data_IF_647631689580
#
_entry.id   IF_647631689580
#
_cell.length_a   1.000
_cell.length_b   1.000
_cell.length_c   1.000
_cell.angle_alpha   90.00
_cell.angle_beta   90.00
_cell.angle_gamma   90.00
#
_symmetry.space_group_name_H-M   'P 1'
#
loop_
_entity.id
_entity.type
_entity.pdbx_description
1 polymer ?
#
# COMPACT_ATOMS: atom_id res chain seq x y z
N UNK A 1 11.78 -25.84 -8.40
CA UNK A 1 10.61 -25.75 -9.16
C UNK A 1 10.34 -24.50 -10.03
N UNK A 2 10.17 -24.81 -11.03
CA UNK A 2 9.45 -23.07 -11.80
C UNK A 2 8.12 -24.00 -12.43
N UNK A 3 7.09 -23.21 -11.78
CA UNK A 3 5.69 -23.56 -12.90
C UNK A 3 5.39 -22.39 -13.70
N UNK A 4 4.65 -22.92 -14.42
CA UNK A 4 4.26 -21.85 -15.93
C UNK A 4 3.02 -21.20 -15.30
N UNK A 5 2.10 -21.10 -14.88
CA UNK A 5 1.04 -20.61 -13.98
C UNK A 5 1.13 -20.40 -12.91
N UNK A 6 0.94 -19.68 -11.57
CA UNK A 6 0.44 -19.94 -10.55
C UNK A 6 -0.58 -20.38 -10.22
N UNK A 7 -0.72 -21.42 -9.24
CA UNK A 7 -2.44 -21.94 -8.91
C UNK A 7 -1.97 -21.99 -7.21
N UNK A 8 -3.05 -21.55 -6.42
CA UNK A 8 -2.79 -21.08 -4.94
C UNK A 8 -3.23 -22.62 -4.38
N UNK A 9 -4.03 -23.61 -5.22
CA UNK A 9 -4.52 -24.88 -4.83
C UNK A 9 -3.83 -25.85 -4.91
N UNK A 10 -2.90 -25.68 -5.95
CA UNK A 10 -1.58 -26.47 -6.06
C UNK A 10 -0.46 -26.38 -5.61
N UNK A 11 -0.06 -24.96 -4.86
CA UNK A 11 0.90 -24.71 -4.53
C UNK A 11 1.32 -25.24 -3.27
N UNK A 12 0.73 -25.96 -2.25
CA UNK A 12 1.53 -26.87 -0.96
C UNK A 12 1.45 -28.44 -1.40
N UNK A 13 0.64 -29.15 -1.98
CA UNK A 13 0.84 -30.10 -2.87
C UNK A 13 2.25 -30.06 -3.58
N UNK A 14 2.55 -28.99 -4.35
CA UNK A 14 4.04 -29.13 -5.28
C UNK A 14 5.24 -29.28 -4.02
N UNK A 15 4.76 -28.04 -3.27
CA UNK A 15 5.92 -27.60 -1.90
C UNK A 15 6.36 -28.70 -1.37
N UNK A 16 5.43 -29.81 -1.11
CA UNK A 16 5.57 -31.21 -0.46
C UNK A 16 6.25 -32.22 -1.26
N UNK A 17 5.44 -32.01 -3.03
CA UNK A 17 6.37 -32.95 -3.50
C UNK A 17 7.60 -32.57 -3.89
N UNK A 18 7.89 -31.50 -4.43
CA UNK A 18 8.84 -30.85 -4.08
C UNK A 18 10.07 -30.73 -3.32
N UNK A 19 9.98 -31.31 -2.36
CA UNK A 19 10.71 -30.45 -0.82
C UNK A 19 11.38 -29.21 -1.26
N UNK A 20 10.24 -28.60 -1.59
CA UNK A 20 10.61 -26.96 -1.65
C UNK A 20 11.03 -26.11 -0.63
N UNK A 21 12.55 -25.72 -0.36
CA UNK A 21 12.84 -25.53 1.19
C UNK A 21 12.83 -23.78 1.18
N UNK A 22 12.96 -23.12 -0.37
CA UNK A 22 12.81 -21.46 -0.65
C UNK A 22 11.74 -21.09 -1.57
N UNK A 23 10.92 -20.08 -1.17
CA UNK A 23 9.78 -19.46 -1.88
C UNK A 23 10.44 -17.83 -2.39
N UNK A 24 10.34 -17.96 -3.59
CA UNK A 24 10.46 -16.62 -3.87
C UNK A 24 9.17 -15.68 -4.73
N UNK A 25 8.55 -14.90 -4.00
CA UNK A 25 7.09 -14.44 -3.71
C UNK A 25 7.33 -13.02 -4.29
N UNK A 26 5.90 -12.59 -4.90
CA UNK A 26 5.14 -11.36 -4.72
C UNK A 26 4.26 -11.18 -4.04
N UNK A 27 3.87 -10.30 -3.23
CA UNK A 27 3.04 -10.25 -1.92
C UNK A 27 1.89 -10.33 -1.93
N UNK A 28 1.37 -10.07 -3.26
CA UNK A 28 -0.04 -10.40 -4.07
C UNK A 28 -0.59 -11.94 -4.22
N UNK A 29 0.91 -13.04 -4.81
CA UNK A 29 0.68 -14.55 -4.93
C UNK A 29 0.46 -14.63 -2.81
N UNK A 30 1.28 -14.27 -2.46
CA UNK A 30 0.87 -14.89 -0.59
C UNK A 30 -0.37 -14.52 -0.45
N UNK A 31 -1.01 -13.25 -0.36
CA UNK A 31 -2.50 -12.97 -0.14
C UNK A 31 -3.24 -14.32 -0.80
N UNK A 32 -3.37 -14.40 -2.30
CA UNK A 32 -4.59 -15.41 -2.93
C UNK A 32 -3.97 -16.63 -2.02
N UNK A 33 -2.69 -17.40 -1.75
CA UNK A 33 -2.04 -18.47 -0.81
C UNK A 33 -2.94 -18.39 0.87
N UNK A 34 -2.80 -16.72 1.33
CA UNK A 34 -3.69 -16.69 2.81
C UNK A 34 -5.02 -16.65 2.85
N UNK A 35 -5.89 -16.53 1.55
CA UNK A 35 -7.00 -16.46 1.68
C UNK A 35 -7.51 -17.76 0.96
N UNK A 36 -7.13 -18.64 0.18
CA UNK A 36 -6.87 -20.00 0.14
C UNK A 36 -7.67 -20.93 1.00
N UNK A 37 -8.33 -22.04 0.92
CA UNK A 37 -9.16 -23.11 1.65
C UNK A 37 -7.75 -23.92 2.19
N UNK A 38 -8.30 -23.96 3.81
CA UNK A 38 -6.66 -24.85 3.97
C UNK A 38 -6.43 -26.41 3.59
N UNK A 39 -5.37 -26.68 3.61
CA UNK A 39 -5.07 -28.15 2.94
C UNK A 39 -4.36 -28.67 3.81
N UNK A 40 -4.26 -30.12 3.82
CA UNK A 40 -3.22 -31.36 4.82
C UNK A 40 -1.84 -30.83 4.61
N UNK A 41 -1.40 -30.64 2.98
CA UNK A 41 0.10 -30.39 3.13
C UNK A 41 0.16 -29.39 3.05
N UNK A 42 0.06 -27.90 3.45
CA UNK A 42 0.29 -26.78 4.38
C UNK A 42 1.10 -27.03 6.03
N UNK A 43 0.54 -28.76 6.26
CA UNK A 43 1.23 -28.85 7.40
C UNK A 43 2.32 -29.11 7.73
N UNK A 44 3.18 -29.31 8.59
CA UNK A 44 4.40 -29.71 8.14
C UNK A 44 5.30 -29.29 6.83
N UNK A 45 5.45 -28.37 6.31
CA UNK A 45 5.69 -28.01 5.04
C UNK A 45 7.20 -27.93 5.08
N UNK A 46 8.00 -28.46 4.09
CA UNK A 46 9.18 -28.17 3.86
C UNK A 46 9.71 -26.67 3.50
N UNK A 47 9.09 -25.48 3.79
CA UNK A 47 9.34 -24.20 3.02
C UNK A 47 9.74 -23.51 4.71
N UNK A 48 11.31 -23.08 4.71
CA UNK A 48 11.88 -22.85 5.62
C UNK A 48 11.84 -21.03 5.22
N UNK A 49 12.15 -20.82 4.36
CA UNK A 49 12.48 -19.25 3.78
C UNK A 49 11.53 -18.68 2.57
N UNK A 50 11.25 -17.52 3.08
CA UNK A 50 10.65 -16.65 1.77
C UNK A 50 11.46 -15.62 1.20
N UNK A 51 11.56 -15.31 0.22
CA UNK A 51 12.13 -13.93 -0.43
C UNK A 51 11.46 -13.21 -1.32
N UNK A 52 11.07 -11.93 -1.31
CA UNK A 52 10.37 -11.08 -2.16
C UNK A 52 10.25 -9.85 -1.68
N UNK A 53 9.11 -9.41 -2.26
CA UNK A 53 8.62 -7.77 -2.28
C UNK A 53 7.11 -7.86 -2.04
N UNK A 54 6.68 -6.67 -1.41
CA UNK A 54 5.07 -6.44 -1.26
C UNK A 54 4.54 -7.08 -0.34
N UNK A 55 5.05 -7.71 0.65
CA UNK A 55 3.85 -8.68 1.56
C UNK A 55 3.58 -7.90 2.53
N UNK A 56 2.47 -7.91 2.69
CA UNK A 56 1.61 -7.00 3.43
C UNK A 56 1.41 -7.50 5.22
N UNK A 57 1.75 -7.04 6.45
CA UNK A 57 1.68 -7.14 7.39
C UNK A 57 0.62 -7.98 8.13
N UNK A 58 -0.54 -8.13 7.51
CA UNK A 58 -1.76 -9.09 7.81
C UNK A 58 -1.08 -10.52 7.33
N UNK A 59 -1.05 -10.65 5.81
CA UNK A 59 -0.44 -11.76 5.28
C UNK A 59 0.82 -12.48 6.60
N UNK A 60 1.73 -11.56 6.50
CA UNK A 60 2.88 -11.83 7.08
C UNK A 60 2.45 -12.23 8.45
N UNK A 61 1.72 -12.14 9.21
CA UNK A 61 0.95 -13.23 10.33
C UNK A 61 0.84 -14.74 10.04
N UNK A 62 -0.34 -14.22 8.77
CA UNK A 62 -0.48 -15.76 8.63
C UNK A 62 0.35 -16.86 7.79
N UNK A 63 1.49 -16.49 7.14
CA UNK A 63 2.33 -17.22 6.45
C UNK A 63 3.48 -17.37 8.09
N UNK A 64 3.51 -16.70 9.20
CA UNK A 64 4.36 -17.31 10.23
C UNK A 64 3.74 -18.00 10.82
N UNK A 65 2.43 -18.11 11.36
CA UNK A 65 1.35 -18.78 12.09
C UNK A 65 0.90 -19.75 11.74
N UNK A 66 0.28 -19.95 10.55
CA UNK A 66 -0.33 -21.05 9.61
C UNK A 66 0.29 -22.00 8.76
N UNK A 67 1.61 -21.17 8.18
CA UNK A 67 2.06 -21.99 7.41
C UNK A 67 3.79 -22.67 8.17
N UNK A 68 4.00 -21.41 9.62
CA UNK A 68 5.28 -22.01 9.98
C UNK A 68 6.26 -21.52 9.40
N UNK A 69 6.22 -20.63 8.20
CA UNK A 69 7.59 -20.22 7.71
C UNK A 69 8.25 -19.02 8.91
N UNK A 70 9.66 -19.72 8.99
CA UNK A 70 10.72 -19.11 10.18
C UNK A 70 10.93 -17.66 9.32
N UNK A 71 11.95 -17.56 8.18
CA UNK A 71 12.07 -16.57 7.32
C UNK A 71 11.99 -16.12 6.72
N UNK A 72 11.51 -14.50 6.85
CA UNK A 72 10.64 -13.93 5.78
C UNK A 72 11.81 -12.84 5.16
N UNK A 73 12.20 -12.48 3.88
CA UNK A 73 13.24 -11.72 3.67
C UNK A 73 12.55 -10.96 2.48
N UNK A 74 11.92 -9.59 3.31
CA UNK A 74 11.44 -8.72 2.50
C UNK A 74 12.53 -7.81 1.95
N UNK A 75 12.03 -7.65 0.30
CA UNK A 75 12.93 -6.70 -0.56
C UNK A 75 12.58 -6.13 -0.77
N UNK A 76 13.06 -3.97 -0.71
CA UNK A 76 12.76 -3.15 -1.60
C UNK A 76 13.77 -2.46 -2.38
N UNK A 77 13.58 -1.74 -3.48
CA UNK A 77 14.37 -1.45 -4.26
C UNK A 77 13.45 -1.32 -5.52
N UNK A 78 13.80 -0.56 -6.36
CA UNK A 78 13.49 -0.10 -8.24
C UNK A 78 14.76 -0.87 -8.60
N UNK A 79 14.56 -0.99 -10.46
CA UNK A 79 15.04 -1.72 -11.16
C UNK A 79 16.59 -0.21 -12.07
N UNK A 80 15.87 0.93 -11.67
CA UNK A 80 16.07 2.51 -12.31
C UNK A 80 17.17 2.75 -11.04
N UNK A 81 16.23 2.96 -9.57
CA UNK A 81 16.74 3.58 -8.47
C UNK A 81 18.23 2.85 -7.95
N UNK A 82 18.49 3.88 -7.00
CA UNK A 82 20.02 3.31 -6.53
C UNK A 82 19.59 2.83 -4.59
N UNK A 83 18.22 2.77 -3.89
CA UNK A 83 18.12 2.68 -2.83
C UNK A 83 17.89 1.25 -2.95
N UNK A 84 17.96 0.07 -2.32
CA UNK A 84 18.27 -1.51 -2.44
C UNK A 84 18.17 -1.97 -0.27
N UNK A 85 16.87 -2.10 0.04
CA UNK A 85 16.77 -2.68 1.62
C UNK A 85 16.27 -3.73 1.40
N UNK A 86 16.99 -4.24 2.66
CA UNK A 86 16.83 -5.77 2.34
C UNK A 86 16.59 -6.35 4.43
N UNK A 87 16.00 -6.64 4.43
CA UNK A 87 15.43 -7.58 6.07
C UNK A 87 15.63 -8.64 6.55
N UNK A 88 17.61 -8.83 6.11
CA UNK A 88 18.36 -9.72 6.87
C UNK A 88 18.62 -10.43 7.85
N UNK A 89 17.74 -9.40 8.66
CA UNK A 89 17.84 -9.55 10.26
C UNK A 89 16.54 -10.35 10.74
N UNK A 90 15.88 -10.93 9.41
CA UNK A 90 14.02 -11.22 9.81
C UNK A 90 13.31 -10.67 10.50
N UNK A 91 13.31 -9.34 10.92
CA UNK A 91 12.64 -8.55 11.35
C UNK A 91 10.87 -8.22 11.05
N UNK A 92 10.19 -8.46 11.38
CA UNK A 92 8.83 -9.11 11.15
C UNK A 92 7.96 -7.51 10.38
N UNK A 93 6.94 -7.54 9.76
CA UNK A 93 6.95 -6.51 8.99
C UNK A 93 7.87 -5.36 8.66
N UNK A 94 8.95 -5.48 7.99
CA UNK A 94 9.92 -4.36 7.91
C UNK A 94 10.54 -4.96 6.19
N UNK A 95 10.33 -3.67 6.02
CA UNK A 95 11.36 -4.04 3.87
C UNK A 95 12.80 -4.10 4.91
N UNK A 96 13.24 -3.81 5.90
CA UNK A 96 14.84 -4.19 6.23
C UNK A 96 15.39 -3.05 6.68
N UNK A 97 16.92 -3.35 6.30
CA UNK A 97 17.98 -2.03 6.15
C UNK A 97 18.64 -2.67 4.93
N UNK A 98 19.92 -1.09 4.46
CA UNK A 98 20.52 -0.91 3.52
C UNK A 98 21.88 -0.21 3.77
N UNK A 99 22.19 -0.31 2.79
CA UNK A 99 24.40 0.52 3.21
C UNK A 99 23.68 2.03 2.19
N UNK A 100 23.22 1.60 1.25
CA UNK A 100 22.77 3.48 1.08
C UNK A 100 22.27 4.28 2.21
N UNK A 101 22.72 5.41 1.61
CA UNK A 101 22.67 7.16 2.81
C UNK A 101 21.52 6.77 2.27
N UNK A 102 20.28 6.78 3.22
CA UNK A 102 19.03 7.46 2.76
C UNK A 102 18.61 8.65 3.35
N UNK A 103 17.84 9.79 3.62
CA UNK A 103 16.81 10.63 3.74
C UNK A 103 15.49 10.46 3.81
N UNK A 104 15.05 10.60 5.11
CA UNK A 104 13.32 10.24 5.26
C UNK A 104 12.90 12.04 5.47
N UNK A 105 12.50 12.69 4.63
CA UNK A 105 12.32 14.33 4.53
C UNK A 105 10.31 14.37 4.68
N UNK A 106 10.00 15.22 5.37
CA UNK A 106 8.59 15.57 5.39
C UNK A 106 8.70 16.24 3.85
N UNK A 107 7.04 15.90 3.51
CA UNK A 107 6.53 16.31 2.46
C UNK A 107 5.02 16.79 2.40
N UNK A 108 4.59 17.53 1.59
CA UNK A 108 3.08 17.88 1.25
C UNK A 108 2.94 17.64 -0.05
N UNK A 109 1.46 16.64 0.01
CA UNK A 109 1.05 16.01 -0.66
C UNK A 109 -0.06 16.90 -1.07
N UNK A 110 -0.45 17.79 -1.26
CA UNK A 110 -1.32 18.84 -1.99
C UNK A 110 -0.33 19.36 -2.87
N UNK A 111 0.70 20.23 -2.29
CA UNK A 111 1.50 20.85 -3.05
C UNK A 111 2.79 19.63 -4.18
N UNK A 112 3.11 18.94 -3.86
CA UNK A 112 3.64 17.54 -4.38
C UNK A 112 5.36 18.18 -4.04
N UNK A 113 5.46 18.71 -2.81
CA UNK A 113 6.49 18.98 -2.89
C UNK A 113 7.14 18.62 -1.33
N UNK A 114 8.41 19.10 -1.30
CA UNK A 114 9.15 18.49 -0.11
C UNK A 114 9.21 19.89 1.08
N UNK A 115 9.09 19.79 2.04
CA UNK A 115 8.66 20.89 2.34
C UNK A 115 10.18 21.38 3.36
N UNK A 116 9.95 22.61 3.23
CA UNK A 116 11.08 23.44 3.34
C UNK A 116 11.41 24.23 4.95
N UNK A 117 12.28 24.26 5.42
CA UNK A 117 12.35 25.04 6.84
C UNK A 117 12.62 26.91 6.35
N UNK A 118 12.75 27.49 7.01
CA UNK A 118 12.93 28.86 7.19
C UNK A 118 13.83 29.39 6.14
N UNK A 119 15.05 28.83 6.33
CA UNK A 119 16.45 29.04 5.16
C UNK A 119 16.50 28.21 4.19
N UNK A 120 15.18 27.47 3.80
CA UNK A 120 15.61 26.72 2.92
C UNK A 120 16.01 25.15 2.72
N UNK A 121 16.40 24.50 4.03
CA UNK A 121 16.53 23.18 4.30
C UNK A 121 15.29 22.46 4.44
N UNK A 122 16.17 21.07 3.69
CA UNK A 122 15.13 19.89 4.29
C UNK A 122 14.65 19.67 5.42
N UNK A 123 13.48 18.96 5.64
CA UNK A 123 13.41 18.97 6.99
C UNK A 123 13.15 17.09 7.10
N UNK A 124 13.74 16.69 7.91
CA UNK A 124 13.80 15.15 8.08
C UNK A 124 12.73 14.54 9.16
N UNK A 125 11.62 13.75 9.24
CA UNK A 125 10.66 13.34 9.69
C UNK A 125 11.55 12.62 11.12
N UNK A 126 10.60 12.99 12.03
CA UNK A 126 11.15 11.96 13.05
C UNK A 126 10.59 10.52 13.23
N UNK A 127 11.73 9.74 14.06
CA UNK A 127 11.45 8.16 13.71
C UNK A 127 10.05 8.05 14.09
N UNK A 128 9.42 7.15 13.40
CA UNK A 128 7.48 6.88 13.04
C UNK A 128 7.01 7.57 12.14
N UNK A 129 7.31 8.81 12.05
CA UNK A 129 6.45 9.55 11.03
C UNK A 129 7.14 9.18 9.78
N UNK A 130 6.11 8.84 8.83
CA UNK A 130 6.10 8.93 7.35
C UNK A 130 6.80 10.07 6.19
N UNK A 131 7.80 10.02 5.94
CA UNK A 131 8.58 10.65 5.04
C UNK A 131 8.87 10.44 3.87
N UNK A 132 9.34 11.04 2.72
CA UNK A 132 9.62 11.00 1.60
C UNK A 132 10.98 10.49 1.54
N UNK A 133 11.03 9.05 0.87
CA UNK A 133 12.52 8.39 1.11
C UNK A 133 13.39 9.13 0.19
N UNK A 134 14.48 9.96 -0.07
CA UNK A 134 15.88 10.20 -1.06
C UNK A 134 16.91 9.00 -0.46
N UNK A 135 17.27 8.81 -1.91
CA UNK A 135 18.84 8.01 -1.91
C UNK A 135 19.69 8.30 -2.40
N UNK A 136 21.27 9.04 -1.77
CA UNK A 136 22.12 9.72 -2.36
C UNK A 136 22.52 9.49 -3.36
N UNK A 137 22.72 10.15 -4.34
CA UNK A 137 23.48 9.68 -5.67
C UNK A 137 24.91 9.59 -5.43
N UNK A 138 26.01 9.06 -5.89
CA UNK A 138 27.32 8.62 -5.30
C UNK A 138 28.03 8.04 -6.57
N UNK A 139 29.33 7.85 -6.35
CA UNK A 139 30.33 6.81 -7.51
C UNK A 139 29.88 5.03 -7.14
N UNK A 140 29.74 4.97 -5.83
CA UNK A 140 29.46 3.70 -5.28
C UNK A 140 27.79 3.66 -5.47
N UNK A 141 26.47 4.29 -5.19
CA UNK A 141 25.51 4.45 -5.22
C UNK A 141 24.51 4.85 -6.25
N UNK A 142 24.93 4.14 -7.94
CA UNK A 142 24.63 5.45 -8.59
C UNK A 142 22.86 5.29 -8.86
N UNK A 143 22.56 6.64 -9.69
CA UNK A 143 20.85 6.08 -9.98
C UNK A 143 21.13 5.87 -11.56
N UNK A 144 20.31 4.71 -12.22
CA UNK A 144 20.78 4.91 -13.96
C UNK A 144 19.78 5.42 -14.28
N UNK A 145 18.34 5.96 -13.30
CA UNK A 145 17.41 6.72 -14.32
C UNK A 145 16.39 5.57 -15.65
N UNK A 146 16.13 6.60 -16.05
CA UNK A 146 14.96 5.97 -16.97
C UNK A 146 15.38 6.68 -18.59
N UNK A 147 14.35 5.68 -19.48
CA UNK A 147 14.70 5.92 -20.80
C UNK A 147 14.91 7.43 -21.01
N UNK A 148 13.69 7.68 -20.68
CA UNK A 148 13.83 9.27 -20.80
C UNK A 148 14.70 10.41 -19.92
N UNK A 149 15.53 11.05 -20.35
CA UNK A 149 16.36 12.12 -19.50
C UNK A 149 15.71 12.86 -18.87
N UNK A 150 14.54 13.53 -19.32
CA UNK A 150 13.61 14.43 -18.77
C UNK A 150 12.79 13.41 -17.04
N UNK A 151 12.30 12.47 -17.84
CA UNK A 151 11.81 11.64 -16.61
C UNK A 151 12.82 11.45 -15.31
N UNK A 152 13.99 10.98 -16.40
CA UNK A 152 15.59 10.97 -14.90
C UNK A 152 15.61 12.06 -14.12
N UNK A 153 15.81 13.40 -15.30
CA UNK A 153 15.97 14.57 -14.36
C UNK A 153 14.89 14.89 -13.06
N UNK A 154 13.87 15.02 -13.83
CA UNK A 154 12.68 15.10 -12.84
C UNK A 154 12.67 14.13 -11.17
N UNK A 155 13.45 13.66 -11.49
CA UNK A 155 13.81 12.23 -10.32
C UNK A 155 15.19 12.78 -9.24
N UNK A 156 15.60 13.62 -9.72
CA UNK A 156 17.26 13.49 -8.98
C UNK A 156 16.66 15.55 -8.45
N UNK A 157 16.89 15.57 -7.01
CA UNK A 157 16.99 16.29 -6.20
C UNK A 157 18.23 17.28 -6.05
N UNK A 158 18.89 17.83 -5.95
CA UNK A 158 20.33 18.52 -5.87
C UNK A 158 20.35 19.75 -4.27
N UNK A 159 21.52 19.62 -3.99
CA UNK A 159 21.60 20.91 -2.91
C UNK A 159 20.90 20.96 -1.92
N UNK A 160 20.81 19.74 -1.52
CA UNK A 160 19.32 19.14 0.06
C UNK A 160 20.32 19.81 1.58
N UNK A 161 21.47 18.74 1.55
CA UNK A 161 22.16 18.75 2.70
C UNK A 161 23.60 19.90 2.73
N UNK A 162 24.13 19.53 1.67
CA UNK A 162 25.16 20.29 0.97
C UNK A 162 25.71 20.59 -0.66
N UNK A 163 26.08 21.85 -0.78
CA UNK A 163 26.45 22.03 -1.87
C UNK A 163 26.56 21.13 -2.79
N UNK A 164 26.46 20.80 -3.99
CA UNK A 164 26.64 20.08 -5.06
C UNK A 164 26.15 18.37 -4.98
N UNK A 165 25.49 17.95 -3.98
CA UNK A 165 24.88 16.91 -3.84
C UNK A 165 23.52 16.17 -3.94
N UNK A 166 23.67 15.11 -4.43
CA UNK A 166 22.03 14.70 -5.33
C UNK A 166 21.66 13.60 -4.61
N UNK A 167 19.91 13.58 -5.08
CA UNK A 167 19.57 12.56 -4.25
C UNK A 167 18.51 11.82 -5.33
N UNK A 168 18.24 10.86 -5.51
CA UNK A 168 17.19 10.04 -5.63
C UNK A 168 15.73 10.23 -5.30
N UNK A 169 14.94 10.81 -5.81
CA UNK A 169 13.15 10.68 -5.21
C UNK A 169 12.59 9.15 -5.53
N UNK A 170 12.86 8.52 -4.37
CA UNK A 170 11.94 7.30 -4.77
C UNK A 170 10.78 7.26 -4.89
N UNK A 171 10.01 8.19 -4.92
CA UNK A 171 8.51 8.43 -4.69
C UNK A 171 7.79 7.99 -3.74
N UNK A 172 8.25 7.14 -2.89
CA UNK A 172 7.95 6.35 -1.87
C UNK A 172 7.94 7.01 -0.15
N UNK A 173 6.70 6.65 0.30
CA UNK A 173 6.69 7.23 1.94
C UNK A 173 7.01 6.08 2.37
N UNK A 174 7.83 6.01 3.11
CA UNK A 174 8.32 5.33 4.29
C UNK A 174 8.57 6.02 5.96
N UNK A 175 8.98 4.95 6.60
CA UNK A 175 8.79 5.66 7.91
C UNK A 175 10.30 4.33 8.96
N UNK A 176 11.05 4.93 9.95
CA UNK A 176 11.91 4.17 10.37
C UNK A 176 10.97 3.62 11.77
N UNK A 177 10.93 2.02 12.15
CA UNK A 177 10.20 1.46 12.81
C UNK A 177 11.54 0.88 14.06
N UNK A 178 10.35 1.07 15.37
CA UNK A 178 11.32 -0.15 15.98
C UNK A 178 11.00 -1.36 15.80
N UNK A 179 12.09 -1.72 15.45
CA UNK A 179 12.52 -3.38 15.78
C UNK A 179 13.16 -4.16 17.16
N UNK A 180 13.11 -3.56 18.15
CA UNK A 180 14.38 -4.21 18.76
C UNK A 180 15.58 -4.09 18.67
N UNK A 181 16.21 -5.31 18.98
CA UNK A 181 17.86 -4.75 18.92
C UNK A 181 17.88 -5.56 17.38
N UNK A 182 18.82 -4.36 17.18
CA UNK A 182 19.00 -3.70 15.25
C UNK A 182 20.46 -4.48 15.05
N UNK A 183 21.18 -4.34 16.06
CA UNK A 183 22.88 -3.96 16.02
C UNK A 183 22.90 -2.64 15.25
N UNK A 184 22.08 -1.91 15.64
CA UNK A 184 22.46 -0.02 15.33
C UNK A 184 21.90 0.21 13.92
N UNK A 185 21.22 -1.16 13.46
CA UNK A 185 20.77 -0.61 11.88
C UNK A 185 19.23 0.42 12.00
N UNK A 186 18.74 0.83 11.42
CA UNK A 186 17.78 1.74 11.26
C UNK A 186 16.92 0.44 10.48
N UNK A 187 16.08 0.27 10.24
CA UNK A 187 14.65 -0.97 10.07
C UNK A 187 13.58 0.38 9.35
N UNK A 188 12.88 -0.02 8.12
CA UNK A 188 12.30 0.30 7.23
C UNK A 188 10.81 -0.25 7.25
N UNK A 189 9.96 1.21 7.23
CA UNK A 189 8.26 0.06 6.55
C UNK A 189 7.74 0.99 5.56
N UNK A 190 7.80 0.08 4.96
CA UNK A 190 7.12 1.13 3.46
C UNK A 190 5.60 1.72 3.98
N UNK A 191 5.08 2.81 3.79
CA UNK A 191 3.90 3.19 4.00
C UNK A 191 2.40 3.06 2.74
N UNK A 192 3.25 4.06 2.15
CA UNK A 192 2.29 4.38 0.67
C UNK A 192 3.08 4.81 -0.40
N UNK A 193 2.46 5.06 -1.69
CA UNK A 193 3.20 5.73 -2.79
C UNK A 193 2.85 7.51 -2.70
N UNK A 194 3.84 8.14 -3.26
CA UNK A 194 3.15 9.66 -3.16
C UNK A 194 2.35 9.69 -3.79
N UNK A 195 1.95 9.45 -5.04
CA UNK A 195 0.54 9.52 -6.27
C UNK A 195 -0.20 8.75 -5.44
N UNK A 196 -0.55 8.00 -4.84
CA UNK A 196 -1.77 7.38 -4.53
C UNK A 196 -2.19 7.59 -2.72
N UNK A 197 -1.71 8.41 -1.49
CA UNK A 197 -1.61 8.87 -0.39
C UNK A 197 -2.76 10.22 -1.06
N UNK A 198 -3.40 10.28 -0.35
CA UNK A 198 -4.26 11.64 -0.49
C UNK A 198 -4.45 12.14 1.02
N UNK A 199 -5.13 13.32 0.43
CA UNK A 199 -5.29 14.29 1.92
C UNK A 199 -6.86 14.52 2.09
N UNK A 200 -7.43 14.27 3.20
CA UNK A 200 -9.13 14.31 3.65
C UNK A 200 -8.91 15.43 4.91
N UNK A 201 -9.57 16.33 4.82
CA UNK A 201 -9.92 17.62 6.14
C UNK A 201 -8.49 17.62 6.71
N UNK A 202 -7.56 18.26 6.02
CA UNK A 202 -5.81 18.35 6.64
C UNK A 202 -5.08 17.05 6.77
N UNK A 203 -5.91 16.01 6.70
CA UNK A 203 -4.92 14.92 7.33
C UNK A 203 -4.81 13.85 6.44
N UNK A 204 -3.35 13.22 6.13
CA UNK A 204 -2.75 12.37 4.79
C UNK A 204 -3.53 11.09 5.47
N UNK A 205 -3.74 10.35 4.55
CA UNK A 205 -4.32 9.09 4.31
C UNK A 205 -3.72 8.36 3.53
N UNK A 206 -3.08 7.11 3.90
CA UNK A 206 -2.26 6.23 3.15
C UNK A 206 -3.05 5.30 3.00
N UNK A 207 -3.27 5.11 1.38
CA UNK A 207 -4.22 3.96 0.89
C UNK A 207 -3.63 2.71 1.21
N UNK A 208 -2.56 2.47 1.20
CA UNK A 208 -2.31 1.03 1.87
C UNK A 208 -2.80 0.79 3.52
N UNK A 209 -2.24 1.64 4.31
CA UNK A 209 -3.00 1.28 5.67
C UNK A 209 -4.46 0.90 5.70
N UNK A 210 -4.69 1.74 4.88
CA UNK A 210 -6.94 1.45 5.24
C UNK A 210 -7.12 0.66 4.34
N UNK A 211 -6.30 0.32 2.84
CA UNK A 211 -6.73 -1.00 2.71
C UNK A 211 -6.41 -2.63 3.79
N UNK A 212 -5.50 -2.32 4.14
CA UNK A 212 -5.03 -3.42 5.18
C UNK A 212 -5.84 -3.53 5.99
N UNK A 213 -6.43 -2.52 6.87
CA UNK A 213 -7.63 -2.47 7.33
C UNK A 213 -8.81 -2.99 7.22
N UNK A 214 -9.08 -2.48 6.01
CA UNK A 214 -10.43 -2.91 5.29
C UNK A 214 -10.44 -4.71 5.05
N UNK A 215 -9.16 -4.98 4.68
CA UNK A 215 -9.02 -6.42 4.19
C UNK A 215 -9.30 -7.19 5.97
N UNK A 216 -9.21 -6.94 6.83
CA UNK A 216 -9.64 -7.55 8.00
C UNK A 216 -10.71 -7.44 8.88
N UNK A 217 -11.72 -6.82 7.35
CA UNK A 217 -13.10 -7.09 7.96
C UNK A 217 -13.43 -8.65 7.24
N UNK A 218 -14.52 -9.48 8.12
CA UNK A 218 -14.86 -11.06 7.63
C UNK A 218 -15.43 -11.34 6.95
N UNK A 219 -16.38 -10.13 5.85
CA UNK A 219 -17.03 -9.25 4.77
C UNK A 219 -16.35 -9.47 3.55
N UNK A 220 -14.53 -9.11 3.23
CA UNK A 220 -14.11 -8.88 2.50
C UNK A 220 -12.71 -9.60 2.15
N UNK A 221 -13.09 -9.94 0.82
CA UNK A 221 -11.84 -10.56 0.13
C UNK A 221 -10.56 -9.36 -0.03
N UNK A 222 -10.83 -8.41 -0.35
CA UNK A 222 -9.98 -7.35 -0.94
C UNK A 222 -10.37 -6.00 -1.80
N UNK A 223 -9.86 -5.33 -0.92
CA UNK A 223 -9.77 -3.42 -0.88
C UNK A 223 -8.92 -2.94 -1.81
N UNK A 224 -9.38 -2.49 -2.42
CA UNK A 224 -8.48 -1.10 -3.23
C UNK A 224 -8.67 0.12 -2.82
N UNK A 225 -8.37 0.88 -2.20
CA UNK A 225 -8.08 2.46 -1.86
C UNK A 225 -7.64 3.74 -2.80
N UNK A 226 -8.57 4.40 -2.79
CA UNK A 226 -7.41 5.49 -3.32
C UNK A 226 -8.42 7.07 -3.16
N UNK A 227 -7.99 8.03 -3.15
CA UNK A 227 -8.92 8.99 -3.36
C UNK A 227 -9.67 9.65 -4.46
N UNK A 228 -10.35 10.95 -4.19
CA UNK A 228 -11.31 10.94 -5.29
C UNK A 228 -12.15 12.37 -4.70
N UNK A 229 -12.08 13.08 -5.67
CA UNK A 229 -12.49 14.67 -6.10
C UNK A 229 -13.72 14.97 -5.69
N UNK A 230 -14.60 15.58 -4.34
CA UNK A 230 -15.95 15.71 -4.57
C UNK A 230 -15.86 17.34 -4.55
N UNK A 231 -16.80 17.93 -5.22
CA UNK A 231 -16.84 19.46 -5.75
C UNK A 231 -17.38 19.90 -4.41
N UNK A 232 -16.49 21.07 -3.87
CA UNK A 232 -16.94 21.99 -2.90
C UNK A 232 -15.96 21.18 -1.54
N UNK A 233 -15.42 20.58 -1.70
CA UNK A 233 -14.46 19.65 -0.20
C UNK A 233 -13.51 20.22 -0.33
N UNK A 234 -12.67 20.31 0.49
CA UNK A 234 -11.45 20.39 0.51
C UNK A 234 -10.72 19.08 0.57
N UNK A 235 -9.40 18.74 -0.21
CA UNK A 235 -8.83 17.59 -0.85
C UNK A 235 -9.69 16.47 -1.31
N UNK A 236 -9.53 15.23 -0.83
CA UNK A 236 -9.95 14.12 -1.63
C UNK A 236 -10.61 12.96 -0.84
N UNK A 237 -11.56 12.89 -0.62
CA UNK A 237 -12.37 11.66 0.11
C UNK A 237 -11.82 10.12 -0.54
N UNK A 238 -11.73 9.40 0.76
CA UNK A 238 -11.41 7.97 0.27
C UNK A 238 -12.38 7.43 -0.21
N UNK A 239 -11.82 6.42 -1.41
CA UNK A 239 -12.99 5.66 -1.65
C UNK A 239 -12.19 3.75 -1.92
N UNK A 240 -13.02 3.33 -1.78
CA UNK A 240 -12.61 1.68 -1.48
C UNK A 240 -13.43 1.12 -2.34
N UNK A 241 -12.69 0.30 -3.54
CA UNK A 241 -13.41 -0.39 -4.42
C UNK A 241 -13.14 -1.91 -3.45
N UNK A 242 -14.52 -2.87 -2.84
CA UNK A 242 -13.89 -3.85 -2.43
C UNK A 242 -14.69 -5.03 -3.25
N UNK A 243 -14.10 -6.16 -2.95
CA UNK A 243 -14.66 -7.74 -3.40
C UNK A 243 -15.06 -8.54 -2.56
N UNK A 244 -16.22 -8.99 -2.22
CA UNK A 244 -16.86 -10.11 -1.16
C UNK A 244 -16.03 -11.06 -1.45
N UNK A 245 -15.94 -11.78 -0.08
CA UNK A 245 -15.52 -13.17 0.01
C UNK A 245 -16.54 -13.97 -0.65
N UNK A 246 -16.32 -15.03 -1.31
CA UNK A 246 -17.15 -15.90 -2.83
C UNK A 246 -18.65 -16.24 -1.50
N UNK A 247 -19.89 -15.80 -1.56
CA UNK A 247 -21.16 -16.13 -1.22
C UNK A 247 -21.70 -15.36 0.04
N UNK A 248 -20.43 -14.61 -0.11
CA UNK A 248 -21.02 -13.24 1.09
C UNK A 248 -21.97 -12.43 0.23
N UNK A 249 -22.89 -11.61 1.83
CA UNK A 249 -23.66 -10.45 0.87
C UNK A 249 -23.16 -9.11 1.74
N UNK A 250 -22.92 -8.05 1.21
CA UNK A 250 -22.30 -6.79 1.84
C UNK A 250 -23.43 -6.46 3.20
N UNK A 251 -23.08 -6.53 4.41
CA UNK A 251 -23.77 -6.28 5.42
C UNK A 251 -23.39 -4.37 5.72
N UNK A 252 -23.83 -3.91 5.28
CA UNK A 252 -23.86 -2.05 5.28
C UNK A 252 -23.46 -1.95 6.91
N UNK A 253 -24.09 -2.68 8.24
CA UNK A 253 -23.91 -2.65 9.49
C UNK A 253 -22.87 -2.96 9.97
N UNK A 254 -22.35 -3.91 10.04
CA UNK A 254 -21.54 -4.25 10.07
C UNK A 254 -20.29 -3.93 9.86
N UNK A 255 -20.29 -3.73 8.61
CA UNK A 255 -19.17 -2.77 7.85
C UNK A 255 -18.97 -1.49 8.43
N UNK A 256 -20.08 -0.35 8.68
CA UNK A 256 -20.03 0.73 9.28
C UNK A 256 -19.28 0.44 10.64
N UNK A 257 -20.16 -0.88 11.19
CA UNK A 257 -19.58 -0.67 12.53
C UNK A 257 -17.87 -1.25 12.99
N UNK A 258 -17.45 -1.88 12.39
CA UNK A 258 -16.32 -2.38 11.34
C UNK A 258 -15.50 -1.21 11.48
N UNK A 259 -15.68 0.00 10.12
CA UNK A 259 -14.66 0.82 10.04
C UNK A 259 -14.64 2.13 11.10
N UNK A 260 -15.68 2.30 12.29
CA UNK A 260 -15.83 3.21 12.98
C UNK A 260 -14.73 2.84 13.89
N UNK A 261 -14.97 1.44 14.90
CA UNK A 261 -14.29 1.24 15.42
C UNK A 261 -12.27 1.05 15.26
N UNK A 262 -12.00 0.38 13.94
CA UNK A 262 -11.15 0.31 13.13
C UNK A 262 -9.70 1.38 12.97
N UNK A 263 -10.70 2.70 12.09
CA UNK A 263 -10.51 3.37 11.43
C UNK A 263 -10.86 4.79 11.97
N UNK A 264 -9.57 5.91 11.91
CA UNK A 264 -9.62 7.14 12.41
C UNK A 264 -11.03 7.63 11.77
N UNK A 265 -11.48 8.73 12.47
CA UNK A 265 -12.88 9.52 11.14
C UNK A 265 -12.20 9.94 9.66
N UNK A 266 -10.95 10.62 9.63
CA UNK A 266 -10.33 11.24 8.28
C UNK A 266 -10.04 9.86 7.64
N UNK A 267 -9.61 8.89 8.08
CA UNK A 267 -9.18 7.52 7.28
C UNK A 267 -10.24 7.04 6.23
N UNK A 268 -11.08 6.99 7.06
CA UNK A 268 -12.55 6.11 7.01
C UNK A 268 -13.06 6.43 5.30
N UNK A 269 -13.68 5.26 4.38
CA UNK A 269 -13.34 6.05 3.27
C UNK A 269 -15.15 6.65 3.11
N UNK A 270 -15.73 7.13 2.42
CA UNK A 270 -16.69 8.16 2.10
C UNK A 270 -17.57 7.43 1.11
N UNK A 271 -16.85 6.52 0.41
CA UNK A 271 -17.19 6.04 -0.79
C UNK A 271 -17.51 4.59 -0.71
N UNK A 272 -17.67 3.35 -0.94
CA UNK A 272 -17.36 2.01 -0.85
C UNK A 272 -18.36 1.45 -1.96
N UNK A 273 -17.39 1.21 -3.23
CA UNK A 273 -17.77 0.39 -4.02
C UNK A 273 -17.66 -1.27 -4.49
N UNK A 274 -18.75 -1.65 -4.69
CA UNK A 274 -18.29 -3.45 -4.98
C UNK A 274 -18.39 -3.76 -5.94
N UNK A 275 -17.28 -4.38 -6.20
CA UNK A 275 -16.30 -4.73 -7.14
C UNK A 275 -16.88 -6.71 -7.44
N UNK A 276 -17.20 -7.17 -8.43
CA UNK A 276 -17.47 -8.76 -8.80
C UNK A 276 -15.59 -9.28 -8.48
N UNK A 277 -14.60 -8.54 -9.47
CA UNK A 277 -13.23 -8.84 -9.44
C UNK A 277 -12.52 -7.43 -9.42
N UNK A 278 -11.48 -7.51 -9.16
CA UNK A 278 -10.27 -6.37 -8.84
C UNK A 278 -9.26 -6.48 -10.16
N UNK A 279 -9.16 -5.18 -10.87
CA UNK A 279 -8.46 -5.20 -11.91
C UNK A 279 -7.03 -5.70 -11.32
N UNK A 280 -5.75 -6.50 -12.14
CA UNK A 280 -4.87 -6.37 -11.69
C UNK A 280 -3.55 -6.17 -12.65
N UNK A 281 -2.46 -5.82 -12.62
CA UNK A 281 -1.55 -5.55 -13.75
C UNK A 281 -0.87 -7.08 -14.14
N UNK A 282 -0.09 -6.92 -15.28
CA UNK A 282 0.55 -8.28 -15.08
C UNK A 282 1.65 -8.90 -14.29
N UNK A 283 1.79 -8.52 -13.39
CA UNK A 283 2.85 -8.56 -12.20
C UNK A 283 2.06 -8.86 -10.71
N UNK A 284 0.28 -8.93 -11.09
CA UNK A 284 -0.39 -9.61 -9.96
C UNK A 284 -0.20 -7.83 -8.94
N UNK A 285 -0.25 -6.73 -9.24
CA UNK A 285 -0.44 -5.57 -8.41
C UNK A 285 -1.85 -4.94 -8.92
N UNK A 286 -2.69 -4.49 -7.65
CA UNK A 286 -4.00 -4.03 -8.02
C UNK A 286 -3.67 -2.78 -8.61
N UNK A 287 -4.85 -2.37 -10.21
CA UNK A 287 -4.19 -1.23 -10.66
C UNK A 287 -5.57 0.01 -10.29
N UNK A 288 -5.20 0.90 -10.07
CA UNK A 288 -6.11 2.03 -9.30
C UNK A 288 -6.42 3.26 -10.77
N UNK A 289 -5.71 2.68 -11.86
CA UNK A 289 -6.25 3.83 -13.14
C UNK A 289 -7.40 3.76 -13.17
N UNK A 290 -8.35 2.86 -14.01
CA UNK A 290 -9.65 2.87 -14.11
C UNK A 290 -10.49 3.49 -12.78
N UNK A 291 -10.01 3.32 -11.58
CA UNK A 291 -10.70 3.42 -10.47
C UNK A 291 -10.90 4.68 -10.22
N UNK A 292 -9.89 5.52 -10.04
CA UNK A 292 -9.40 6.74 -9.97
C UNK A 292 -10.23 7.66 -11.22
N UNK A 293 -10.23 6.97 -12.69
CA UNK A 293 -10.96 7.89 -13.37
C UNK A 293 -12.76 7.70 -13.49
N UNK A 294 -13.45 6.52 -13.16
CA UNK A 294 -14.65 6.29 -12.97
C UNK A 294 -15.06 7.02 -11.51
N UNK A 295 -14.18 7.27 -10.53
CA UNK A 295 -14.54 7.58 -9.37
C UNK A 295 -16.21 7.41 -8.83
N UNK A 296 -16.96 7.89 -8.20
CA UNK A 296 -17.79 7.75 -7.94
C UNK A 296 -19.49 7.61 -9.12
N UNK A 297 -18.86 7.92 -10.11
CA UNK A 297 -19.72 8.38 -11.00
C UNK A 297 -20.60 7.51 -11.70
N UNK A 298 -21.93 7.87 -11.27
CA UNK A 298 -23.00 6.54 -11.45
C UNK A 298 -23.74 6.49 -13.11
N UNK A 299 -23.05 7.50 -13.90
CA UNK A 299 -23.53 7.18 -15.64
C UNK A 299 -21.82 6.11 -16.39
N UNK A 300 -21.00 5.73 -15.30
CA UNK A 300 -19.75 5.11 -15.58
C UNK A 300 -19.77 3.71 -14.97
N UNK A 301 -20.55 3.31 -14.24
CA UNK A 301 -19.96 2.19 -13.14
C UNK A 301 -21.81 2.25 -13.33
N UNK A 302 -21.57 0.43 -12.95
CA UNK A 302 -22.78 -0.38 -13.31
C UNK A 302 -23.21 -1.10 -11.25
N UNK A 303 -21.74 -1.19 -10.79
CA UNK A 303 -21.93 -1.66 -9.59
C UNK A 303 -22.53 -0.77 -8.54
N UNK A 304 -22.71 -1.34 -7.36
CA UNK A 304 -23.47 -0.85 -6.43
C UNK A 304 -22.43 0.52 -5.82
N UNK A 305 -22.90 1.67 -5.24
CA UNK A 305 -21.71 2.02 -4.63
C UNK A 305 -22.50 2.86 -3.40
N UNK A 306 -21.78 2.56 -2.05
CA UNK A 306 -22.40 2.84 -1.18
C UNK A 306 -21.44 4.45 -0.58
N UNK A 307 -22.21 5.31 -0.19
CA UNK A 307 -22.09 6.56 0.14
C UNK A 307 -21.92 6.90 2.47
N UNK A 308 -21.24 7.12 2.92
CA UNK A 308 -21.29 8.06 4.03
C UNK A 308 -21.69 9.64 4.08
N UNK A 309 -22.76 9.46 3.50
CA UNK A 309 -23.17 11.26 3.58
C UNK A 309 -22.82 12.32 5.18
N UNK A 310 -22.83 13.37 4.82
CA UNK A 310 -22.34 14.37 6.16
C UNK A 310 -23.51 13.82 6.95
N UNK A 311 -22.65 14.01 8.09
CA UNK A 311 -23.76 13.84 9.76
C UNK A 311 -24.15 12.07 9.34
N UNK A 312 -24.21 11.29 8.55
CA UNK A 312 -24.93 9.87 8.85
C UNK A 312 -23.93 9.16 9.52
N UNK A 313 -24.63 8.34 10.52
CA UNK A 313 -23.80 7.10 11.30
C UNK A 313 -23.72 6.24 10.26
N UNK A 314 -24.00 5.85 9.22
CA UNK A 314 -24.07 4.35 8.37
C UNK A 314 -23.82 4.92 7.23
N UNK A 315 -23.23 3.65 6.04
CA UNK A 315 -23.87 3.64 5.08
C UNK A 315 -24.52 3.74 4.14
N UNK A 316 -24.94 4.41 2.99
CA UNK A 316 -26.36 4.13 2.14
C UNK A 316 -25.76 4.39 0.55
N UNK A 317 -27.00 3.42 0.07
CA UNK A 317 -26.70 3.30 -1.26
C UNK A 317 -26.45 4.46 -2.15
N UNK A 318 -25.55 4.67 -2.73
CA UNK A 318 -25.44 6.28 -3.40
C UNK A 318 -26.96 6.52 -4.11
N UNK A 319 -27.91 6.93 -4.12
CA UNK A 319 -28.94 7.53 -5.56
C UNK A 319 -28.77 8.41 -6.43
N UNK A 320 -29.24 8.82 -6.81
CA UNK A 320 -29.71 9.82 -8.24
C UNK A 320 -29.81 11.00 -7.29
N UNK A 321 -30.43 11.04 -6.50
CA UNK A 321 -30.44 11.86 -6.24
C UNK A 321 -29.65 13.09 -5.19
N UNK A 322 -29.03 12.10 -4.26
CA UNK A 322 -27.69 12.53 -3.91
C UNK A 322 -26.39 12.71 -4.50
N UNK A 323 -26.37 11.96 -5.27
CA UNK A 323 -25.58 12.14 -6.81
C UNK A 323 -25.27 13.59 -7.19
N UNK A 324 -26.44 14.04 -7.46
CA UNK A 324 -26.88 15.25 -7.88
C UNK A 324 -26.07 16.04 -6.76
N UNK A 325 -26.04 16.31 -5.42
CA UNK A 325 -26.00 16.84 -5.18
C UNK A 325 -24.08 17.02 -4.64
N UNK A 326 -23.49 15.56 -4.68
CA UNK A 326 -21.79 15.91 -5.05
C UNK A 326 -21.52 16.41 -6.23
N UNK A 327 -22.09 16.07 -7.30
CA UNK A 327 -21.57 17.34 -8.53
C UNK A 327 -21.70 18.05 -8.67
N UNK A 328 -22.99 19.07 -7.58
CA UNK A 328 -23.59 20.13 -8.02
C UNK A 328 -22.66 20.86 -6.83
N UNK A 329 -21.87 20.21 -5.96
CA UNK A 329 -20.77 20.53 -4.66
C UNK A 329 -21.93 21.23 -3.17
N UNK A 330 -23.27 20.78 -3.44
CA UNK A 330 -24.02 20.92 -2.62
C UNK A 330 -24.05 19.97 -1.38
N UNK A 331 -23.42 18.86 -1.51
CA UNK A 331 -23.32 17.41 -0.90
C UNK A 331 -23.20 17.92 0.39
N UNK A 332 -22.43 19.04 1.13
CA UNK A 332 -21.93 19.47 2.72
C UNK A 332 -20.24 18.98 3.48
N UNK A 333 -20.20 18.09 2.04
CA UNK A 333 -18.47 17.69 2.75
C UNK A 333 -17.63 18.94 3.24
#
# INVERSE_FOLDING_TARGET
FIRRRFSATQFWPEVQQHQTTLFIYVGELCRYLAMAPACPEEKNNPLKTMLGNGLRPDVWNIFRNRFGVKRITEIYGSSEGNVTLLNILNKDSTIGTGSVVVMLVKYDIDSDEIVLDENGKVIEVEPGEAGLMLGLIDDRFKFDGYKSAEATNDKILTDLREPGDRWFNTGDLIRVVDVGFAMGLPHYQFVDRVGDTFRWRAENVSTNEVGEILNACDQIEISNVYGVDIPGAEGKAGMAAITLIPGQQFDVAEFTEFVDRELPAFARPVFVRIEQEQDTTGTFKLFKGNLKQQSYHLDQIDEPIYVRQPRSEQYELLDREFYEQLISGSAGY
#
